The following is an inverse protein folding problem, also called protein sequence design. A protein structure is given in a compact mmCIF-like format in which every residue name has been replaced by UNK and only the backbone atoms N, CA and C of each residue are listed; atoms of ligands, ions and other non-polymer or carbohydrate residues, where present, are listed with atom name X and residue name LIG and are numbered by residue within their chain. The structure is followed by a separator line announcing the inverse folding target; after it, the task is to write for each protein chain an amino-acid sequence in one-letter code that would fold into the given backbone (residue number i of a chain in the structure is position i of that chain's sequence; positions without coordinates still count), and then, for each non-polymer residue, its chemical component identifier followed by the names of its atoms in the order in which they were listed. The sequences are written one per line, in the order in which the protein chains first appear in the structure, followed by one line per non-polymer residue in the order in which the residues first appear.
data_IF_637441340188
#
_entry.id   IF_637441340188
#
_cell.length_a   1.000
_cell.length_b   1.000
_cell.length_c   1.000
_cell.angle_alpha   90.00
_cell.angle_beta   90.00
_cell.angle_gamma   90.00
#
_symmetry.space_group_name_H-M   'P 1'
#
loop_
_entity.id
_entity.type
_entity.pdbx_description
1 polymer ?
#
# COMPACT_ATOMS: atom_id res chain seq x y z
N UNK A 1 -12.67 -11.39 -13.69
CA UNK A 1 -12.17 -10.17 -14.07
C UNK A 1 -11.21 -9.85 -14.00
N UNK A 2 -9.80 -9.76 -14.48
CA UNK A 2 -8.67 -9.09 -14.52
C UNK A 2 -8.37 -7.74 -13.91
N UNK A 3 -7.66 -7.66 -12.92
CA UNK A 3 -7.80 -6.22 -11.83
C UNK A 3 -6.30 -5.92 -12.26
N UNK A 4 -6.37 -4.39 -12.88
CA UNK A 4 -5.29 -3.35 -13.17
C UNK A 4 -5.53 -2.35 -12.17
N UNK A 5 -3.91 -1.90 -11.98
CA UNK A 5 -4.11 -0.81 -11.31
C UNK A 5 -4.51 0.31 -11.63
N UNK A 6 -5.27 0.66 -13.04
CA UNK A 6 -6.13 1.88 -13.50
C UNK A 6 -7.80 1.50 -12.69
N UNK A 7 -7.78 0.46 -12.50
CA UNK A 7 -8.78 0.56 -11.71
C UNK A 7 -8.96 1.23 -10.44
N UNK A 8 -8.05 1.51 -9.84
CA UNK A 8 -7.79 2.09 -8.52
C UNK A 8 -7.77 3.86 -8.62
N UNK A 9 -7.33 4.00 -9.59
CA UNK A 9 -7.15 5.51 -10.01
C UNK A 9 -7.69 6.71 -8.45
N UNK A 10 -9.06 6.09 -8.41
CA UNK A 10 -9.67 7.43 -7.60
C UNK A 10 -9.08 7.14 -6.07
N UNK A 11 -8.25 6.27 -5.92
CA UNK A 11 -8.35 5.81 -4.73
C UNK A 11 -6.60 6.33 -4.47
N UNK A 12 -5.85 6.36 -5.63
CA UNK A 12 -4.72 6.96 -5.50
C UNK A 12 -4.73 8.74 -5.02
N UNK A 13 -5.63 9.12 -6.37
CA UNK A 13 -5.51 9.71 -6.18
C UNK A 13 -6.27 10.85 -5.03
N UNK A 14 -7.03 10.17 -4.20
CA UNK A 14 -7.10 10.41 -2.32
C UNK A 14 -6.07 10.20 -1.71
N UNK A 15 -4.91 9.62 -1.68
CA UNK A 15 -4.00 9.86 -1.39
C UNK A 15 -2.67 10.42 -1.79
N UNK A 16 -2.92 10.81 -2.97
CA UNK A 16 -2.09 11.99 -3.33
C UNK A 16 -2.46 13.33 -2.87
N UNK A 17 -3.58 13.15 -2.33
CA UNK A 17 -4.21 14.48 -1.76
C UNK A 17 -4.15 14.50 -0.26
N UNK A 18 -3.85 13.47 0.24
CA UNK A 18 -3.31 13.20 1.74
C UNK A 18 -1.99 13.21 2.03
N UNK A 19 -1.48 13.08 1.09
CA UNK A 19 -0.03 13.29 1.39
C UNK A 19 0.57 14.63 1.61
N UNK A 20 -0.01 15.62 0.08
CA UNK A 20 -0.03 17.13 0.02
C UNK A 20 -0.19 17.49 1.83
N UNK A 21 -1.39 17.36 2.03
CA UNK A 21 -1.83 17.84 2.99
C UNK A 21 -1.09 17.50 4.49
N UNK A 22 -0.67 16.00 4.57
CA UNK A 22 -0.88 15.82 6.07
C UNK A 22 0.98 15.43 6.39
N UNK A 23 1.62 15.23 4.99
CA UNK A 23 2.49 14.01 5.36
C UNK A 23 3.88 14.55 5.24
N UNK A 24 4.26 15.05 6.44
CA UNK A 24 5.92 16.02 6.67
C UNK A 24 6.81 14.68 6.80
N UNK A 25 6.86 13.78 6.70
CA UNK A 25 7.84 12.61 7.14
C UNK A 25 7.89 10.85 6.34
N UNK A 26 7.68 11.47 5.07
CA UNK A 26 7.74 10.40 4.01
C UNK A 26 9.46 10.83 3.18
N UNK A 27 10.31 10.11 3.51
CA UNK A 27 11.68 10.61 2.65
C UNK A 27 11.43 10.27 1.38
N UNK A 28 10.56 10.42 0.72
CA UNK A 28 10.19 10.33 -1.10
C UNK A 28 9.12 12.05 -1.33
N UNK A 29 9.80 12.30 -2.55
CA UNK A 29 8.67 13.64 -3.25
C UNK A 29 7.37 12.97 -3.52
N UNK A 30 6.45 13.41 -4.07
CA UNK A 30 5.20 13.13 -4.47
C UNK A 30 5.14 12.42 -5.73
N UNK A 31 6.25 12.21 -6.94
CA UNK A 31 6.48 11.34 -7.69
C UNK A 31 6.82 10.03 -7.30
N UNK A 32 7.72 9.93 -6.40
CA UNK A 32 8.47 8.87 -6.27
C UNK A 32 7.53 8.32 -4.96
N UNK A 33 6.18 9.06 -4.19
CA UNK A 33 5.33 7.55 -3.61
C UNK A 33 4.47 7.54 -4.66
N UNK A 34 3.57 8.44 -5.50
CA UNK A 34 2.84 8.00 -6.79
C UNK A 34 3.62 6.61 -7.06
N UNK A 35 5.12 6.26 -7.54
CA UNK A 35 5.43 5.31 -7.97
C UNK A 35 5.35 4.04 -6.65
N UNK A 36 5.56 4.29 -5.58
CA UNK A 36 5.58 3.07 -4.74
C UNK A 36 4.16 2.80 -4.39
N UNK A 37 3.18 3.99 -4.33
CA UNK A 37 1.65 3.83 -4.70
C UNK A 37 1.34 2.58 -5.14
N UNK A 38 1.81 2.81 -6.93
CA UNK A 38 1.75 1.83 -7.77
C UNK A 38 1.89 0.44 -8.04
N UNK A 39 3.18 0.52 -7.79
CA UNK A 39 4.03 -0.65 -7.04
C UNK A 39 3.38 -1.47 -6.03
N UNK A 40 2.41 -1.19 -4.82
CA UNK A 40 2.41 -1.69 -3.96
C UNK A 40 0.90 -2.04 -4.20
N UNK A 41 0.20 -1.14 -4.78
CA UNK A 41 -1.19 -1.92 -5.59
C UNK A 41 -1.15 -2.88 -6.21
N UNK A 42 0.04 -3.10 -7.32
CA UNK A 42 0.04 -4.35 -8.11
C UNK A 42 0.79 -5.41 -7.37
N UNK A 43 1.34 -5.23 -6.27
CA UNK A 43 2.06 -6.25 -5.17
C UNK A 43 0.61 -7.22 -4.48
N UNK A 44 -0.35 -5.98 -3.85
CA UNK A 44 -1.96 -6.37 -3.03
C UNK A 44 -2.43 -7.23 -4.25
N UNK A 45 -2.68 -6.92 -5.25
CA UNK A 45 -3.60 -7.49 -6.59
C UNK A 45 -2.93 -9.18 -6.78
N UNK A 46 -1.94 -9.18 -7.05
CA UNK A 46 -0.91 -10.16 -6.77
C UNK A 46 -1.46 -11.39 -5.85
N UNK A 47 -0.86 -10.63 -4.77
CA UNK A 47 -1.31 -11.38 -3.27
C UNK A 47 -3.13 -11.57 -3.14
N UNK A 48 -3.66 -11.12 -4.08
CA UNK A 48 -5.20 -11.06 -3.53
C UNK A 48 -5.75 -12.33 -4.63
N UNK A 49 -4.88 -12.27 -5.52
CA UNK A 49 -5.49 -13.29 -6.87
C UNK A 49 -5.30 -14.64 -6.52
N UNK A 50 -3.81 -14.80 -5.75
CA UNK A 50 -3.00 -15.88 -5.60
C UNK A 50 -3.37 -16.28 -4.41
N UNK A 51 -4.32 -15.64 -3.09
CA UNK A 51 -4.03 -15.97 -1.98
C UNK A 51 -4.66 -17.53 -1.92
N UNK A 52 -4.17 -18.21 -0.46
CA UNK A 52 -4.61 -19.28 -0.41
C UNK A 52 -6.48 -19.42 0.44
N UNK A 53 -6.50 -20.80 -0.02
CA UNK A 53 -8.26 -20.43 0.44
C UNK A 53 -8.59 -19.89 1.85
N UNK A 54 -9.31 -19.91 1.85
CA UNK A 54 -10.28 -18.74 3.50
C UNK A 54 -9.48 -17.78 3.67
N UNK A 55 -8.48 -17.24 2.64
CA UNK A 55 -7.62 -15.89 3.16
C UNK A 55 -8.35 -14.47 2.16
N UNK A 56 -9.18 -13.42 2.69
CA UNK A 56 -9.88 -12.73 2.48
C UNK A 56 -9.18 -11.43 1.94
N UNK A 57 -8.23 -11.39 2.11
CA UNK A 57 -7.13 -10.00 1.36
C UNK A 57 -5.58 -10.45 0.92
N UNK A 58 -5.82 -9.66 0.10
CA UNK A 58 -4.12 -9.44 -0.43
C UNK A 58 -3.38 -8.03 0.32
N UNK A 59 -2.42 -8.08 0.56
CA UNK A 59 -1.63 -7.10 1.38
C UNK A 59 -0.26 -6.95 0.99
N UNK A 60 -0.21 -5.74 0.92
CA UNK A 60 1.35 -5.39 0.36
C UNK A 60 1.91 -3.90 1.21
N UNK A 61 3.06 -4.07 1.63
CA UNK A 61 3.69 -2.80 2.55
C UNK A 61 4.95 -2.39 2.53
N UNK A 62 5.03 -1.21 2.49
CA UNK A 62 6.84 -0.60 2.90
C UNK A 62 7.08 0.11 4.31
N UNK A 63 7.77 0.90 4.54
CA UNK A 63 8.14 1.35 5.69
C UNK A 63 7.13 2.37 5.59
N UNK A 64 6.26 3.03 5.28
CA UNK A 64 5.52 4.52 4.86
C UNK A 64 4.14 3.86 4.36
N UNK A 65 3.65 2.88 4.24
CA UNK A 65 2.68 2.87 3.08
C UNK A 65 1.97 1.14 3.78
N UNK A 66 0.83 1.07 3.85
CA UNK A 66 0.33 -0.55 3.50
C UNK A 66 -0.73 -0.20 2.51
N UNK A 67 -0.94 -1.54 2.15
CA UNK A 67 -2.24 -1.06 0.60
C UNK A 67 -2.55 -2.90 1.31
N UNK A 68 -3.93 -2.59 1.60
CA UNK A 68 -4.81 -3.82 1.68
C UNK A 68 -5.81 -3.69 0.12
N UNK A 69 -6.06 -5.04 0.23
CA UNK A 69 -7.21 -5.47 -1.02
C UNK A 69 -8.10 -6.49 -0.36
N UNK A 70 -9.26 -6.51 0.14
CA UNK A 70 -10.18 -6.92 0.67
C UNK A 70 -11.32 -7.44 -0.14
N UNK A 71 -11.99 -8.53 0.49
CA UNK A 71 -12.98 -8.93 -0.72
C UNK A 71 -14.18 -9.13 -0.08
N UNK A 72 -15.05 -8.48 -1.18
CA UNK A 72 -16.29 -7.83 -0.34
C UNK A 72 -17.78 -8.22 -1.28
N UNK A 73 -19.05 -8.40 -1.44
CA UNK A 73 -19.93 -8.70 -2.62
C UNK A 73 -19.96 -8.10 -3.38
N UNK A 74 -19.38 -8.34 -4.64
CA UNK A 74 -19.09 -7.54 -5.85
C UNK A 74 -18.17 -7.75 -6.57
N UNK A 75 -18.02 -8.02 -8.22
CA UNK A 75 -16.59 -8.24 -8.51
C UNK A 75 -15.48 -7.32 -8.98
N UNK A 76 -15.57 -6.23 -7.43
CA UNK A 76 -14.19 -5.56 -7.10
C UNK A 76 -13.67 -5.05 -5.61
N UNK A 77 -12.90 -5.79 -4.98
CA UNK A 77 -12.53 -5.80 -3.98
C UNK A 77 -12.25 -4.53 -3.71
N UNK A 78 -12.84 -4.15 -1.53
CA UNK A 78 -12.19 -2.40 -1.43
C UNK A 78 -10.28 -2.35 -1.69
N UNK A 79 -10.24 -1.41 -1.67
CA UNK A 79 -8.44 -0.91 -1.52
C UNK A 79 -8.45 0.06 -0.46
N UNK A 80 -7.83 -0.27 0.17
CA UNK A 80 -7.31 0.81 1.68
C UNK A 80 -5.88 1.05 1.38
N UNK A 81 -5.57 2.04 1.14
CA UNK A 81 -4.40 2.52 1.65
C UNK A 81 -4.09 3.41 2.67
N UNK A 82 -3.53 2.78 3.82
CA UNK A 82 -2.92 3.22 4.87
C UNK A 82 -1.28 3.93 5.24
N UNK A 83 -1.89 5.10 5.86
CA UNK A 83 -0.20 5.72 5.70
C UNK A 83 0.51 5.45 7.08
N UNK A 84 1.81 4.15 7.51
CA UNK A 84 2.33 3.70 7.93
C UNK A 84 2.64 4.93 9.14
N UNK A 85 2.28 5.38 10.77
CA UNK A 85 3.12 5.74 11.31
C UNK A 85 4.48 5.94 11.35
N UNK A 86 5.09 6.68 10.77
CA UNK A 86 6.46 6.42 10.82
C UNK A 86 7.12 7.93 11.43
N UNK A 87 7.96 7.94 12.42
CA UNK A 87 8.94 8.68 12.88
C UNK A 87 9.97 8.86 12.45
N UNK A 88 10.71 10.10 12.07
CA UNK A 88 11.83 10.07 11.58
C UNK A 88 13.18 10.01 12.64
N UNK A 89 12.51 10.27 14.39
CA UNK A 89 13.21 9.57 15.58
C UNK A 89 12.86 8.21 16.04
N UNK A 90 12.15 7.19 15.26
CA UNK A 90 12.47 5.86 15.23
C UNK A 90 13.70 5.31 15.14
N UNK A 91 14.67 5.24 16.15
CA UNK A 91 16.18 4.61 15.81
C UNK A 91 15.65 3.04 14.84
N UNK A 92 15.93 2.88 14.15
CA UNK A 92 16.35 1.84 13.10
C UNK A 92 16.64 0.19 14.11
N UNK A 93 15.76 -0.65 13.94
CA UNK A 93 16.06 -1.58 14.46
C UNK A 93 17.83 -2.36 14.06
N UNK A 94 18.66 -2.00 15.00
CA UNK A 94 19.64 -2.46 14.93
C UNK A 94 19.53 -3.97 14.04
N UNK A 95 20.01 -4.07 12.93
CA UNK A 95 20.20 -5.34 11.84
C UNK A 95 20.90 -6.40 12.48
N UNK A 96 19.90 -7.33 13.45
CA UNK A 96 20.45 -8.55 14.01
C UNK A 96 21.71 -9.28 13.08
N UNK A 97 22.70 -9.28 13.11
CA UNK A 97 23.48 -9.91 11.99
C UNK A 97 22.97 -11.57 12.50
N UNK A 98 22.50 -12.84 11.52
CA UNK A 98 22.37 -13.70 11.63
C UNK A 98 23.79 -14.56 11.78
N UNK A 99 23.14 -15.20 13.42
CA UNK A 99 24.46 -16.00 13.68
C UNK A 99 24.38 -17.98 13.08
#
# INVERSE_FOLDING_TARGET
MTLQVEDFQKEIAAALRAYDKYVVCVEKTPDEFLKSVQSLVGKAIDAFENRAPGLRHGIALDRHITVILSERDGDRPLCGIYFNLHSPYQRKPAVQKAK
#
